data_IF_070507143273
#
_entry.id   IF_070507143273
#
_cell.length_a   1.000
_cell.length_b   1.000
_cell.length_c   1.000
_cell.angle_alpha   90.00
_cell.angle_beta   90.00
_cell.angle_gamma   90.00
#
_symmetry.space_group_name_H-M   'P 1'
#
loop_
_entity.id
_entity.type
_entity.pdbx_description
1 polymer ?
#
# COMPACT_ATOMS: atom_id res chain seq x y z
N UNK A 1 8.18 3.67 15.15
CA UNK A 1 7.21 3.09 14.86
C UNK A 1 6.01 3.08 15.64
N UNK A 2 4.68 3.89 15.11
CA UNK A 2 3.57 3.58 16.53
C UNK A 2 3.45 2.30 17.07
N UNK A 3 3.38 1.96 18.34
CA UNK A 3 3.18 0.48 18.98
C UNK A 3 1.78 -0.11 17.70
N UNK A 4 0.55 0.46 18.05
CA UNK A 4 -0.53 0.30 16.91
C UNK A 4 -0.25 -0.15 15.86
N UNK A 5 0.55 0.24 15.28
CA UNK A 5 1.04 -0.02 13.75
C UNK A 5 1.69 -0.97 13.61
N UNK A 6 2.89 -1.62 14.08
CA UNK A 6 3.69 -2.73 14.39
C UNK A 6 2.63 -3.64 14.84
N UNK A 7 1.71 -3.53 16.03
CA UNK A 7 0.59 -4.69 16.49
C UNK A 7 -0.11 -4.89 14.92
N UNK A 8 -0.84 -3.40 14.26
CA UNK A 8 -1.43 -4.32 13.01
C UNK A 8 -0.88 -5.04 12.26
N UNK A 9 0.65 -4.69 11.81
CA UNK A 9 1.62 -5.44 11.03
C UNK A 9 1.32 -7.17 11.10
N UNK A 10 1.85 -7.38 12.79
CA UNK A 10 2.04 -8.83 13.50
C UNK A 10 0.51 -9.39 13.19
N UNK A 11 -0.29 -8.93 13.67
CA UNK A 11 -1.44 -9.40 13.52
C UNK A 11 -2.15 -9.83 11.85
N UNK A 12 -1.53 -8.73 11.03
CA UNK A 12 -1.81 -9.00 9.41
C UNK A 12 -1.14 -10.54 8.93
N UNK A 13 -0.08 -10.63 9.71
CA UNK A 13 0.97 -11.81 9.03
C UNK A 13 0.20 -13.06 9.63
N UNK A 14 -0.30 -12.87 10.49
CA UNK A 14 -0.96 -14.00 11.62
C UNK A 14 -2.51 -14.69 10.49
N UNK A 15 -2.97 -13.51 10.20
CA UNK A 15 -4.14 -13.44 9.73
C UNK A 15 -4.41 -13.57 7.78
N UNK A 16 -2.79 -13.53 7.54
CA UNK A 16 -2.63 -13.88 6.29
C UNK A 16 -3.12 -12.68 5.48
N UNK A 17 -3.26 -11.37 5.67
CA UNK A 17 -3.64 -10.32 4.79
C UNK A 17 -2.44 -8.97 5.41
N UNK A 18 -1.33 -9.78 4.92
CA UNK A 18 -0.49 -8.71 5.08
C UNK A 18 -0.31 -7.64 4.23
N UNK A 19 -0.88 -7.97 3.08
CA UNK A 19 -0.42 -6.73 1.72
C UNK A 19 -1.16 -5.84 2.05
N UNK A 20 -2.41 -5.83 2.00
CA UNK A 20 -3.39 -4.62 2.62
C UNK A 20 -3.07 -4.11 4.09
N UNK A 21 -3.02 -4.64 4.91
CA UNK A 21 -2.53 -3.65 5.62
C UNK A 21 -0.89 -3.04 5.82
N UNK A 22 0.44 -3.54 5.17
CA UNK A 22 0.93 -2.75 4.87
C UNK A 22 0.76 -1.61 4.26
N UNK A 23 -0.16 -1.28 3.40
CA UNK A 23 -0.60 0.10 2.07
C UNK A 23 -1.05 0.95 3.57
N UNK A 24 -2.23 -0.33 4.10
CA UNK A 24 -2.61 0.88 5.29
C UNK A 24 -2.25 1.57 5.82
N UNK A 25 -1.48 0.60 7.02
CA UNK A 25 -0.44 1.33 8.06
C UNK A 25 0.70 2.25 7.53
N UNK A 26 1.34 1.97 6.08
CA UNK A 26 2.44 3.13 5.38
C UNK A 26 1.81 4.23 4.90
N UNK A 27 0.40 3.97 4.31
CA UNK A 27 -0.07 5.30 4.48
C UNK A 27 -0.05 6.36 5.59
N UNK A 28 -0.92 5.37 6.71
CA UNK A 28 -1.34 6.17 8.18
C UNK A 28 0.16 6.90 8.87
N UNK A 29 1.03 5.67 8.39
CA UNK A 29 2.28 6.30 9.02
C UNK A 29 2.94 7.56 8.42
N UNK A 30 2.19 7.72 7.22
CA UNK A 30 2.88 9.47 6.57
C UNK A 30 1.58 10.47 6.59
N UNK A 31 2.34 11.53 5.72
CA UNK A 31 1.53 12.43 5.25
C UNK A 31 0.15 12.06 4.45
N UNK A 32 -1.41 12.52 4.54
CA UNK A 32 -2.36 12.39 3.95
C UNK A 32 -2.01 11.72 2.33
N UNK A 33 -2.75 10.60 2.01
CA UNK A 33 -2.48 10.38 0.43
C UNK A 33 -3.26 11.45 -0.37
N UNK A 34 -4.49 12.07 0.21
CA UNK A 34 -5.43 12.76 -0.38
C UNK A 34 -5.07 14.16 0.33
N UNK A 35 -5.06 15.13 -1.04
CA UNK A 35 -4.68 16.59 -0.93
C UNK A 35 -5.98 17.11 -0.62
N UNK A 36 -5.84 18.13 -0.21
CA UNK A 36 -7.09 18.76 0.24
C UNK A 36 -7.32 19.82 -0.24
N UNK A 37 -8.60 19.50 -1.15
CA UNK A 37 -8.71 20.50 -2.79
C UNK A 37 -9.34 21.97 -1.90
N UNK A 38 -9.19 23.18 -2.79
CA UNK A 38 -10.01 24.04 -2.92
C UNK A 38 -11.52 23.51 -2.62
N UNK A 39 -12.59 24.82 -2.08
CA UNK A 39 -13.62 24.91 -1.38
C UNK A 39 -14.54 24.55 -2.62
N UNK A 40 -14.38 25.19 -3.85
CA UNK A 40 -14.56 24.76 -5.57
C UNK A 40 -14.58 23.71 -5.67
N UNK A 41 -13.45 22.80 -5.55
CA UNK A 41 -13.48 21.21 -6.08
C UNK A 41 -13.71 19.91 -5.17
N UNK A 42 -14.38 20.45 -3.86
CA UNK A 42 -14.75 19.59 -3.11
C UNK A 42 -15.35 18.17 -3.30
N UNK A 43 -16.36 18.53 -3.46
CA UNK A 43 -17.51 17.78 -4.04
C UNK A 43 -16.80 16.55 -5.47
N UNK A 44 -15.98 17.48 -6.16
CA UNK A 44 -15.39 16.41 -7.12
C UNK A 44 -14.20 15.32 -6.53
N UNK A 45 -13.60 16.08 -5.80
CA UNK A 45 -12.13 15.27 -5.08
C UNK A 45 -13.57 14.22 -4.01
N UNK A 46 -14.31 14.60 -3.34
CA UNK A 46 -15.29 13.43 -2.57
C UNK A 46 -15.99 12.57 -3.59
N UNK A 47 -16.08 12.54 -4.61
CA UNK A 47 -16.91 11.44 -5.85
C UNK A 47 -15.01 10.70 -6.37
N UNK A 48 -14.36 11.26 -6.15
CA UNK A 48 -13.27 10.52 -6.79
C UNK A 48 -12.78 9.62 -5.60
N UNK A 49 -12.81 10.28 -4.60
CA UNK A 49 -12.35 9.50 -3.22
C UNK A 49 -13.70 8.17 -3.12
N UNK A 50 -14.50 8.02 -3.53
CA UNK A 50 -15.90 7.19 -3.26
C UNK A 50 -15.77 6.65 -4.48
N UNK A 51 -15.45 6.77 -5.26
CA UNK A 51 -15.05 6.40 -7.02
C UNK A 51 -13.93 5.14 -6.60
N UNK A 52 -12.37 5.29 -5.74
CA UNK A 52 -12.04 4.67 -5.41
C UNK A 52 -12.28 3.65 -4.53
N UNK A 53 -12.93 4.54 -3.43
CA UNK A 53 -13.43 3.38 -2.30
C UNK A 53 -14.76 2.04 -3.21
N UNK A 54 -14.95 2.29 -4.36
CA UNK A 54 -15.49 1.05 -4.64
C UNK A 54 -16.70 1.20 -4.36
N UNK A 55 -17.10 1.88 -3.50
CA UNK A 55 -18.63 1.43 -3.19
C UNK A 55 -18.61 1.15 -1.69
N UNK A 56 -17.58 0.78 -1.07
CA UNK A 56 -17.32 0.51 0.02
C UNK A 56 -17.45 1.88 1.06
N UNK A 57 -17.77 2.29 2.51
CA UNK A 57 -18.35 2.84 3.30
C UNK A 57 -16.83 3.15 4.18
N UNK A 58 -15.79 2.78 3.47
CA UNK A 58 -14.39 2.59 4.35
C UNK A 58 -13.39 3.80 3.52
N UNK A 59 -12.96 4.39 4.25
CA UNK A 59 -11.19 5.33 3.40
C UNK A 59 -10.43 4.41 3.60
N UNK A 60 -10.09 3.76 3.96
CA UNK A 60 -9.10 3.07 4.00
C UNK A 60 -9.16 1.83 2.80
N UNK A 61 -10.08 1.63 2.08
CA UNK A 61 -10.35 1.04 0.85
C UNK A 61 -10.04 1.86 -0.30
N UNK A 62 -10.56 2.90 -0.30
CA UNK A 62 -9.94 3.89 -0.74
C UNK A 62 -8.26 4.33 -0.99
N UNK A 63 -7.40 4.23 0.17
CA UNK A 63 -6.40 4.52 0.45
C UNK A 63 -5.52 3.13 -0.61
N UNK A 64 -6.42 1.65 -0.12
CA UNK A 64 -5.73 1.01 -0.62
C UNK A 64 -6.09 0.59 -2.34
N UNK A 65 -6.93 1.25 -2.74
CA UNK A 65 -7.19 0.93 -4.62
C UNK A 65 -6.30 2.06 -5.08
N UNK A 66 -6.05 3.44 -4.63
CA UNK A 66 -5.59 4.22 -5.07
C UNK A 66 -3.86 3.48 -5.27
N UNK A 67 -3.64 3.04 -4.13
CA UNK A 67 -2.44 2.70 -3.91
C UNK A 67 -2.23 1.82 -5.13
N UNK A 68 -2.86 0.45 -5.01
CA UNK A 68 -2.82 -0.44 -6.20
C UNK A 68 -2.96 -0.06 -7.59
N UNK A 69 -3.94 1.18 -7.96
CA UNK A 69 -3.28 1.83 -9.52
C UNK A 69 -2.52 2.41 -9.56
N UNK A 70 -2.22 3.22 -8.69
CA UNK A 70 -0.63 3.89 -8.72
C UNK A 70 0.50 3.16 -8.70
N UNK A 71 0.78 1.71 -8.08
CA UNK A 71 1.71 0.92 -8.38
C UNK A 71 1.85 0.23 -10.15
N UNK A 72 0.64 0.15 -10.35
CA UNK A 72 0.48 -0.59 -12.09
C UNK A 72 1.19 0.29 -12.82
N UNK A 73 0.48 1.89 -12.62
CA UNK A 73 0.97 2.72 -13.39
C UNK A 73 2.17 2.52 -13.54
N UNK A 74 2.96 2.79 -12.41
CA UNK A 74 4.41 3.06 -12.34
C UNK A 74 5.05 2.07 -12.64
N UNK A 75 4.42 0.58 -12.39
CA UNK A 75 5.61 -0.60 -13.03
C UNK A 75 5.84 -0.84 -14.62
N UNK A 76 4.79 -0.02 -15.50
CA UNK A 76 4.38 0.00 -16.76
C UNK A 76 5.43 1.09 -17.25
N UNK A 77 6.11 1.74 -16.63
CA UNK A 77 6.84 3.17 -16.45
C UNK A 77 6.35 3.94 -17.32
N UNK A 78 5.25 4.38 -17.16
CA UNK A 78 4.60 5.03 -17.14
C UNK A 78 3.95 6.06 -16.25
N UNK A 79 5.32 6.83 -15.63
CA UNK A 79 5.37 8.05 -14.33
C UNK A 79 4.44 9.05 -14.81
N UNK A 80 4.25 9.40 -16.04
CA UNK A 80 3.05 10.69 -16.82
C UNK A 80 1.80 10.24 -16.61
N UNK A 81 1.53 8.59 -16.57
CA UNK A 81 0.01 8.50 -16.17
C UNK A 81 0.09 7.79 -14.92
N UNK A 82 0.48 7.83 -13.87
CA UNK A 82 0.91 7.29 -12.80
C UNK A 82 0.57 9.78 -12.06
N UNK A 83 1.23 10.46 -12.62
CA UNK A 83 0.99 11.80 -11.79
C UNK A 83 -0.03 12.20 -12.45
N UNK A 84 -0.18 12.19 -13.58
CA UNK A 84 -1.78 12.38 -14.07
C UNK A 84 -2.85 11.76 -13.38
N UNK A 85 -3.21 10.24 -12.91
CA UNK A 85 -4.12 9.86 -12.19
C UNK A 85 -3.94 10.43 -10.89
N UNK A 86 -2.58 10.61 -9.97
CA UNK A 86 -3.16 11.40 -8.58
C UNK A 86 -3.42 13.00 -9.18
N UNK A 87 -3.37 13.18 -10.21
CA UNK A 87 -3.66 14.74 -10.25
C UNK A 87 -5.51 14.89 -10.50
N UNK A 88 -5.74 13.72 -11.31
CA UNK A 88 -6.98 13.76 -11.67
C UNK A 88 -8.10 13.06 -10.29
N UNK A 89 -7.25 12.26 -9.26
CA UNK A 89 -8.01 12.07 -8.23
C UNK A 89 -7.30 12.21 -6.63
N UNK A 90 -6.96 13.80 -6.88
CA UNK A 90 -6.76 14.67 -5.74
C UNK A 90 -5.77 14.09 -4.77
N UNK A 91 -4.91 12.83 -5.27
CA UNK A 91 -3.42 12.13 -4.84
C UNK A 91 -2.63 13.05 -4.25
N UNK A 92 -1.86 13.10 -3.54
CA UNK A 92 -0.31 13.49 -3.24
C UNK A 92 0.70 12.43 -3.85
N UNK A 93 1.38 12.95 -5.11
CA UNK A 93 2.36 11.98 -5.68
C UNK A 93 3.53 11.96 -5.12
N UNK A 94 4.19 12.51 -4.47
CA UNK A 94 5.57 12.70 -3.54
C UNK A 94 5.04 11.66 -2.25
N UNK A 95 3.78 11.80 -1.45
CA UNK A 95 2.93 11.13 -0.76
C UNK A 95 3.05 9.20 -1.07
N UNK A 96 2.71 9.32 -2.42
CA UNK A 96 2.70 7.37 -2.71
C UNK A 96 3.89 7.03 -3.37
N UNK A 97 4.99 7.75 -3.59
CA UNK A 97 6.09 7.23 -3.79
C UNK A 97 6.69 7.08 -1.95
N UNK A 98 6.29 7.66 -0.84
CA UNK A 98 6.85 7.32 0.08
C UNK A 98 6.02 6.30 0.96
N UNK A 99 4.61 6.02 0.45
CA UNK A 99 4.02 4.98 1.18
C UNK A 99 5.11 3.40 0.55
N UNK A 100 4.59 3.47 -0.65
CA UNK A 100 6.11 2.32 -1.11
C UNK A 100 7.14 2.14 -0.61
N UNK A 101 7.81 3.18 -0.41
CA UNK A 101 8.94 3.56 0.66
C UNK A 101 8.98 2.51 1.67
N UNK A 102 7.72 3.47 2.72
CA UNK A 102 7.72 2.60 3.72
C UNK A 102 7.36 0.91 3.72
N UNK A 103 6.37 0.56 3.11
CA UNK A 103 5.51 -0.35 3.01
C UNK A 103 7.32 -1.59 2.98
N UNK A 104 8.39 -0.71 2.28
CA UNK A 104 9.46 -1.82 1.71
C UNK A 104 10.34 -1.82 3.47
N UNK A 105 10.13 -0.58 4.00
CA UNK A 105 11.27 -0.53 5.48
C UNK A 105 9.83 -1.55 6.24
N UNK A 106 8.78 -1.75 6.19
CA UNK A 106 8.40 -2.68 7.28
C UNK A 106 8.11 -4.05 7.01
N UNK A 107 8.66 -3.99 5.65
CA UNK A 107 8.95 -5.71 5.19
C UNK A 107 10.37 -6.41 5.75
N UNK A 108 11.24 -5.00 5.70
CA UNK A 108 12.44 -5.31 6.23
C UNK A 108 12.39 -5.46 7.33
N UNK A 109 12.27 -4.67 8.25
CA UNK A 109 11.32 -4.78 9.49
C UNK A 109 11.09 -6.55 10.03
N UNK A 110 9.66 -6.90 9.25
CA UNK A 110 9.09 -7.45 9.54
C UNK A 110 9.97 -9.07 9.22
N UNK A 111 10.60 -9.08 8.15
CA UNK A 111 12.05 -10.14 7.73
C UNK A 111 13.17 -10.39 9.19
N UNK A 112 13.13 -9.61 9.33
CA UNK A 112 14.43 -9.26 10.33
C UNK A 112 13.65 -9.37 11.72
N UNK A 113 12.50 -9.47 11.96
CA UNK A 113 12.14 -10.18 13.19
C UNK A 113 12.12 -11.37 13.10
N UNK A 114 11.74 -12.50 12.14
CA UNK A 114 11.55 -13.58 11.92
C UNK A 114 10.42 -14.24 11.22
N UNK A 115 8.91 -12.81 11.42
CA UNK A 115 8.13 -13.11 10.98
C UNK A 115 7.51 -13.30 9.54
N UNK A 116 8.31 -13.06 8.79
CA UNK A 116 8.48 -13.04 7.48
C UNK A 116 9.24 -14.64 6.69
N UNK A 117 9.07 -15.85 6.34
CA UNK A 117 10.21 -16.47 6.00
C UNK A 117 10.62 -15.76 4.71
N UNK A 118 12.44 -16.15 4.30
CA UNK A 118 12.64 -15.82 3.25
C UNK A 118 12.33 -16.92 1.91
N UNK A 119 11.86 -16.46 0.86
CA UNK A 119 11.19 -17.33 -0.18
C UNK A 119 12.46 -18.26 -0.17
N UNK A 120 12.65 -19.58 -0.68
CA UNK A 120 13.79 -20.37 -0.86
C UNK A 120 14.57 -20.32 -2.08
N UNK A 121 14.72 -19.15 -2.69
CA UNK A 121 15.42 -18.41 -3.58
C UNK A 121 15.68 -17.75 -3.83
N UNK A 122 15.63 -16.56 -2.34
CA UNK A 122 15.98 -14.86 -2.66
C UNK A 122 16.96 -15.05 -1.64
N UNK A 123 18.20 -15.05 -2.84
CA UNK A 123 19.68 -14.37 -2.82
C UNK A 123 19.31 -12.73 -3.00
N UNK A 124 19.80 -11.82 -1.94
CA UNK A 124 19.95 -10.42 -2.28
C UNK A 124 19.48 -9.85 -3.70
N UNK A 125 17.99 -10.03 -3.65
CA UNK A 125 17.09 -9.22 -4.88
C UNK A 125 16.48 -7.93 -4.41
N UNK A 126 16.30 -7.29 -5.46
CA UNK A 126 16.18 -6.07 -5.29
C UNK A 126 14.37 -6.20 -4.56
N UNK A 127 13.99 -5.15 -3.82
CA UNK A 127 12.63 -5.40 -3.18
C UNK A 127 11.62 -4.88 -3.99
N UNK A 128 11.77 -4.32 -4.65
CA UNK A 128 10.62 -3.98 -6.13
C UNK A 128 10.33 -5.87 -6.46
N UNK A 129 10.84 -6.94 -6.66
CA UNK A 129 11.07 -7.82 -7.31
C UNK A 129 10.25 -8.81 -6.11
N UNK A 130 10.52 -8.57 -4.92
CA UNK A 130 9.71 -9.04 -3.42
C UNK A 130 8.21 -8.81 -4.15
N UNK A 131 7.78 -7.58 -3.91
CA UNK A 131 6.57 -7.14 -3.99
C UNK A 131 5.64 -7.32 -5.22
N UNK A 132 6.51 -7.69 -6.94
CA UNK A 132 5.85 -8.09 -8.00
C UNK A 132 6.06 -9.71 -8.22
N UNK A 133 6.46 -10.26 -7.18
CA UNK A 133 6.58 -12.04 -6.76
C UNK A 133 5.06 -11.95 -6.76
N UNK A 134 5.37 -13.73 -7.32
CA UNK A 134 3.89 -14.27 -7.20
C UNK A 134 3.28 -14.50 -6.05
N UNK A 135 4.85 -14.67 -5.29
CA UNK A 135 4.26 -15.29 -3.91
C UNK A 135 4.19 -14.12 -2.29
N UNK A 136 4.15 -13.13 -3.08
CA UNK A 136 3.60 -11.96 -2.20
C UNK A 136 2.33 -11.93 -1.68
N UNK A 137 2.16 -12.59 -0.49
CA UNK A 137 0.92 -12.70 0.14
C UNK A 137 0.00 -13.87 -0.77
N UNK A 138 0.49 -15.05 -1.39
CA UNK A 138 0.18 -16.19 -2.12
C UNK A 138 -0.48 -16.79 -1.18
N UNK A 139 -0.09 -16.75 -0.12
CA UNK A 139 -0.53 -18.21 0.58
C UNK A 139 -0.89 -17.84 1.93
N UNK A 140 -2.41 -17.50 2.43
CA UNK A 140 -3.27 -17.52 3.41
C UNK A 140 -3.19 -19.11 3.85
N UNK A 141 -2.93 -20.06 3.18
CA UNK A 141 -3.04 -21.46 3.27
C UNK A 141 -2.26 -21.86 4.65
N UNK A 142 -1.28 -21.64 5.07
CA UNK A 142 -0.50 -21.97 6.53
C UNK A 142 -0.86 -21.96 7.79
N UNK A 143 -1.96 -21.94 8.03
CA UNK A 143 -2.65 -23.06 9.06
C UNK A 143 -2.83 -24.23 8.80
N UNK A 144 -2.56 -25.49 8.33
CA UNK A 144 -2.96 -26.95 8.56
C UNK A 144 -2.21 -26.69 9.87
N UNK A 145 -3.12 -27.05 10.73
CA UNK A 145 -3.44 -27.47 12.01
C UNK A 145 -2.37 -28.72 12.23
#
# INVERSE_FOLDING_TARGET
MDPAVAKSLVLSVLLGCLDPVLTITSALSNRNMFVIPPKEKQSTADRAKRHLAEGEPSDHFAMLNAFSIFQELCRRESHQDARRFCFENFLNFSTMNMVGNVRQQFLRLLRDAGLLRPGASAGDGDAMEVESSEWYNRHADNWSV
#
